data_IF_312609594010
#
_entry.id   IF_312609594010
#
_cell.length_a   1.000
_cell.length_b   1.000
_cell.length_c   1.000
_cell.angle_alpha   90.00
_cell.angle_beta   90.00
_cell.angle_gamma   90.00
#
_symmetry.space_group_name_H-M   'P 1'
#
loop_
_entity.id
_entity.type
_entity.pdbx_description
1 polymer ?
#
# COMPACT_ATOMS: atom_id res chain seq x y z
N UNK A 1 20.51 7.47 -46.60
CA UNK A 1 19.22 7.85 -45.78
C UNK A 1 19.22 7.71 -44.63
N UNK A 2 19.56 9.12 -44.16
CA UNK A 2 20.29 8.94 -42.55
C UNK A 2 19.18 8.53 -41.93
N UNK A 3 19.73 8.28 -40.75
CA UNK A 3 18.75 7.65 -39.17
C UNK A 3 17.52 8.54 -38.95
N UNK A 4 16.62 8.45 -39.21
CA UNK A 4 15.65 9.34 -39.01
C UNK A 4 14.75 8.30 -37.37
N UNK A 5 15.40 7.68 -36.87
CA UNK A 5 15.62 7.05 -35.37
C UNK A 5 15.50 7.90 -34.41
N UNK A 6 16.52 8.80 -34.37
CA UNK A 6 16.12 9.93 -32.98
C UNK A 6 15.23 11.05 -33.61
N UNK A 7 14.72 11.55 -34.43
CA UNK A 7 13.90 12.25 -34.80
C UNK A 7 12.43 11.82 -34.28
N UNK A 8 12.29 10.50 -35.04
CA UNK A 8 10.47 9.76 -34.14
C UNK A 8 10.94 9.69 -32.72
N UNK A 9 11.76 9.13 -31.97
CA UNK A 9 11.58 8.97 -30.88
C UNK A 9 11.43 10.26 -30.42
N UNK A 10 12.04 11.15 -30.46
CA UNK A 10 12.05 12.59 -29.67
C UNK A 10 10.56 13.18 -30.16
N UNK A 11 9.73 13.26 -31.44
CA UNK A 11 8.85 12.69 -31.53
C UNK A 11 7.54 12.12 -30.62
N UNK A 12 7.75 10.96 -30.45
CA UNK A 12 7.43 10.37 -29.71
C UNK A 12 7.44 10.58 -28.23
N UNK A 13 8.58 11.06 -27.59
CA UNK A 13 8.37 11.81 -26.19
C UNK A 13 7.92 13.13 -26.01
N UNK A 14 7.69 13.81 -26.87
CA UNK A 14 7.22 15.34 -26.70
C UNK A 14 5.97 14.32 -27.06
N UNK A 15 5.20 14.32 -27.55
CA UNK A 15 3.70 13.62 -27.56
C UNK A 15 3.23 12.99 -26.27
N UNK A 16 4.21 12.69 -25.64
CA UNK A 16 4.09 11.57 -24.71
C UNK A 16 3.76 12.64 -23.24
N UNK A 17 4.67 13.42 -23.27
CA UNK A 17 4.87 14.35 -21.88
C UNK A 17 4.17 15.77 -22.33
N UNK A 18 3.07 14.96 -22.93
CA UNK A 18 2.68 16.80 -23.27
C UNK A 18 2.92 17.49 -23.80
N UNK A 19 4.04 17.82 -24.47
CA UNK A 19 4.91 19.04 -24.77
C UNK A 19 5.96 19.76 -23.79
N UNK A 20 5.71 19.04 -22.08
CA UNK A 20 6.64 19.42 -21.26
C UNK A 20 7.80 18.46 -22.07
N UNK A 21 9.10 19.78 -21.72
CA UNK A 21 10.96 19.24 -22.15
C UNK A 21 11.36 18.77 -21.30
N UNK A 22 10.92 17.77 -20.33
CA UNK A 22 11.38 17.19 -19.27
C UNK A 22 10.20 15.82 -18.82
N UNK A 23 11.39 15.06 -18.00
CA UNK A 23 10.74 13.47 -17.61
C UNK A 23 11.01 12.51 -18.98
N UNK A 24 10.61 11.34 -18.77
CA UNK A 24 10.60 10.18 -19.12
C UNK A 24 9.49 9.55 -18.82
N UNK A 25 8.96 8.54 -19.56
CA UNK A 25 7.62 8.04 -19.39
C UNK A 25 8.16 6.74 -18.30
N UNK A 26 7.65 6.46 -17.38
CA UNK A 26 7.80 5.75 -15.95
C UNK A 26 7.22 4.18 -16.15
N UNK A 27 7.74 3.04 -16.09
CA UNK A 27 7.46 1.77 -16.19
C UNK A 27 7.81 0.61 -17.45
N UNK A 28 8.59 1.75 -18.16
CA UNK A 28 8.87 0.84 -19.70
C UNK A 28 10.13 0.05 -19.51
N UNK A 29 10.77 -0.86 -20.24
CA UNK A 29 12.02 -1.13 -20.32
C UNK A 29 13.05 -0.38 -21.14
N UNK A 30 12.37 0.39 -22.05
CA UNK A 30 13.51 1.87 -22.94
C UNK A 30 13.42 2.51 -21.43
N UNK A 31 13.01 3.27 -21.34
CA UNK A 31 12.88 4.38 -20.01
C UNK A 31 13.94 3.68 -18.93
N UNK A 32 14.00 2.73 -18.84
CA UNK A 32 15.38 2.17 -17.97
C UNK A 32 16.73 2.26 -18.24
N UNK A 33 17.01 1.91 -20.00
CA UNK A 33 17.99 2.12 -20.40
C UNK A 33 18.19 3.54 -20.66
N UNK A 34 17.49 4.64 -20.88
CA UNK A 34 17.34 5.86 -21.12
C UNK A 34 17.87 6.82 -19.98
N UNK A 35 17.01 6.17 -18.75
CA UNK A 35 17.85 6.66 -17.25
C UNK A 35 19.34 6.33 -16.74
N UNK A 36 19.84 4.80 -17.50
CA UNK A 36 20.69 4.55 -17.31
C UNK A 36 21.84 5.34 -18.64
N UNK A 37 21.55 5.80 -19.41
CA UNK A 37 22.08 6.63 -20.08
C UNK A 37 22.44 7.94 -19.85
N UNK A 38 21.90 8.50 -19.23
CA UNK A 38 21.63 10.30 -18.34
C UNK A 38 22.31 9.57 -17.15
N UNK A 39 22.55 8.95 -16.29
CA UNK A 39 23.30 8.91 -15.25
C UNK A 39 24.50 8.53 -15.68
N UNK A 40 25.32 7.49 -16.52
CA UNK A 40 26.15 7.41 -16.95
C UNK A 40 27.20 8.66 -17.11
N UNK A 41 26.85 10.19 -17.67
CA UNK A 41 27.91 11.18 -17.52
C UNK A 41 27.87 11.26 -15.61
N UNK A 42 27.59 11.28 -15.00
CA UNK A 42 27.63 11.59 -13.26
C UNK A 42 28.52 10.58 -12.95
N UNK A 43 28.18 9.01 -13.25
CA UNK A 43 29.01 8.00 -13.03
C UNK A 43 30.59 8.14 -13.57
N UNK A 44 30.87 8.66 -14.30
CA UNK A 44 32.00 9.06 -15.21
C UNK A 44 32.65 10.40 -14.73
N UNK A 45 31.91 11.62 -14.05
CA UNK A 45 32.80 12.49 -13.56
C UNK A 45 32.93 11.78 -12.13
N UNK A 46 32.19 11.30 -11.17
CA UNK A 46 32.73 10.36 -10.08
C UNK A 46 33.76 9.63 -9.91
N UNK A 47 34.08 8.66 -11.42
CA UNK A 47 35.26 7.80 -11.06
C UNK A 47 36.29 9.08 -11.21
N UNK A 48 36.12 9.66 -12.29
CA UNK A 48 37.55 10.98 -12.71
C UNK A 48 37.60 11.66 -11.39
N UNK A 49 36.95 11.99 -10.30
CA UNK A 49 37.21 12.31 -9.20
C UNK A 49 38.00 11.03 -8.03
N UNK A 50 37.90 10.34 -8.47
CA UNK A 50 38.52 9.24 -8.07
C UNK A 50 37.50 8.94 -6.58
N UNK A 51 36.03 9.01 -6.75
CA UNK A 51 35.28 8.49 -5.49
C UNK A 51 35.15 7.25 -6.03
N UNK A 52 35.16 6.50 -4.81
CA UNK A 52 34.45 5.25 -4.79
C UNK A 52 32.93 5.35 -4.32
N UNK A 53 32.03 4.80 -4.92
CA UNK A 53 30.73 4.32 -5.06
C UNK A 53 29.98 3.08 -5.91
N UNK A 54 28.64 3.02 -5.05
CA UNK A 54 27.78 2.22 -6.02
C UNK A 54 26.96 2.59 -6.56
N UNK A 55 25.68 2.62 -7.70
CA UNK A 55 25.11 2.99 -8.20
C UNK A 55 23.99 1.74 -8.76
N UNK A 56 23.10 1.69 -8.31
CA UNK A 56 21.25 0.78 -8.49
C UNK A 56 20.67 1.78 -9.03
N UNK A 57 20.18 1.62 -10.21
CA UNK A 57 19.27 3.01 -10.72
C UNK A 57 19.32 4.25 -10.19
N UNK A 58 18.70 4.95 -9.99
CA UNK A 58 18.83 6.39 -9.18
C UNK A 58 19.58 6.48 -7.60
N UNK A 59 19.56 5.07 -6.97
CA UNK A 59 19.97 4.90 -5.72
C UNK A 59 21.74 4.99 -5.73
N UNK A 60 22.52 6.30 -4.97
CA UNK A 60 23.89 6.30 -5.14
C UNK A 60 24.25 6.05 -3.79
N UNK A 61 25.00 5.39 -3.84
CA UNK A 61 26.12 4.95 -1.97
C UNK A 61 27.36 5.40 -2.20
N UNK A 62 27.81 6.08 -2.15
CA UNK A 62 29.54 6.85 -2.02
C UNK A 62 29.83 6.12 -0.29
N UNK A 63 31.34 6.20 -0.88
CA UNK A 63 32.41 5.72 -0.20
C UNK A 63 33.39 6.53 0.54
N UNK A 64 33.89 7.20 1.77
CA UNK A 64 34.73 7.50 2.38
C UNK A 64 35.16 6.98 3.31
N UNK A 65 36.45 7.67 3.79
CA UNK A 65 37.33 7.47 5.23
C UNK A 65 36.87 8.07 6.62
N UNK A 66 36.32 9.68 6.08
CA UNK A 66 35.77 10.29 7.49
C UNK A 66 34.75 11.03 6.63
N UNK A 67 34.02 11.94 7.78
CA UNK A 67 32.40 12.37 7.51
C UNK A 67 32.33 14.00 6.99
N UNK A 68 33.96 14.56 6.81
CA UNK A 68 33.87 15.98 6.20
C UNK A 68 34.08 15.57 4.72
N UNK A 69 35.10 14.31 4.21
CA UNK A 69 34.95 13.47 2.87
C UNK A 69 33.71 13.07 2.20
N UNK A 70 33.19 12.36 3.21
CA UNK A 70 31.93 12.22 2.67
C UNK A 70 31.00 13.37 2.34
N UNK A 71 30.73 14.21 2.91
CA UNK A 71 30.34 15.81 3.00
C UNK A 71 30.81 16.11 1.74
N UNK A 72 31.99 16.02 1.12
CA UNK A 72 32.45 17.15 0.29
C UNK A 72 32.13 16.22 -1.47
N UNK A 73 31.93 14.94 -1.28
CA UNK A 73 31.39 13.88 -1.89
C UNK A 73 29.80 14.20 -2.28
N UNK A 74 29.09 14.37 -1.27
CA UNK A 74 27.48 14.91 -0.99
C UNK A 74 27.77 16.18 -2.43
N UNK A 75 28.17 17.06 -1.41
CA UNK A 75 28.10 18.15 -2.72
C UNK A 75 28.62 18.32 -3.88
N UNK A 76 29.66 17.77 -4.31
CA UNK A 76 30.47 17.42 -5.44
C UNK A 76 28.90 16.71 -6.48
N UNK A 77 28.59 15.37 -5.54
CA UNK A 77 27.28 14.50 -6.64
C UNK A 77 26.22 16.14 -6.77
N UNK A 78 25.51 16.51 -5.42
CA UNK A 78 24.46 17.33 -5.92
C UNK A 78 24.64 18.63 -6.71
N UNK A 79 25.79 18.79 -6.77
CA UNK A 79 26.56 19.92 -7.76
C UNK A 79 26.47 19.40 -9.33
N UNK A 80 27.00 18.28 -9.39
CA UNK A 80 27.05 17.78 -10.61
C UNK A 80 25.49 17.35 -11.13
N UNK A 81 24.54 16.40 -10.50
CA UNK A 81 23.31 16.34 -10.75
C UNK A 81 22.62 17.64 -11.28
N UNK A 82 23.00 18.56 -10.12
CA UNK A 82 21.61 20.17 -10.78
C UNK A 82 22.15 20.50 -11.64
N UNK A 83 23.36 20.72 -12.18
CA UNK A 83 24.35 21.68 -13.22
C UNK A 83 24.13 20.21 -14.26
N UNK A 84 24.50 19.59 -14.66
CA UNK A 84 24.48 18.30 -16.05
C UNK A 84 23.11 17.96 -15.90
N UNK A 85 22.07 17.62 -15.38
CA UNK A 85 20.83 16.48 -15.02
C UNK A 85 19.65 17.63 -15.18
N UNK A 86 20.30 18.52 -14.39
CA UNK A 86 18.35 19.44 -13.82
C UNK A 86 18.23 18.51 -12.37
N UNK A 87 18.69 17.20 -11.77
CA UNK A 87 18.17 16.53 -11.60
C UNK A 87 18.40 16.91 -9.99
N UNK A 88 17.78 16.84 -8.51
CA UNK A 88 18.05 17.34 -7.26
C UNK A 88 17.82 16.06 -6.17
N UNK A 89 19.06 15.73 -5.22
CA UNK A 89 18.61 14.93 -4.30
C UNK A 89 17.37 15.16 -3.10
N UNK A 90 16.70 14.11 -3.07
CA UNK A 90 15.95 13.57 -2.10
C UNK A 90 16.43 14.01 -0.54
N UNK A 91 16.39 14.93 0.23
CA UNK A 91 16.77 15.27 1.30
C UNK A 91 16.67 14.52 2.38
N UNK A 92 15.34 13.70 2.72
CA UNK A 92 14.23 13.04 3.36
C UNK A 92 15.24 11.58 3.31
N UNK A 93 15.89 11.09 2.48
CA UNK A 93 16.27 10.00 1.79
C UNK A 93 17.84 10.01 2.04
N UNK A 94 18.76 11.24 1.56
CA UNK A 94 19.97 11.44 2.15
C UNK A 94 20.65 11.45 2.85
N UNK A 95 21.42 10.56 3.72
CA UNK A 95 22.33 10.12 5.07
C UNK A 95 23.08 9.74 4.73
N UNK A 96 24.20 10.24 5.70
CA UNK A 96 25.42 9.59 6.51
C UNK A 96 24.88 8.29 6.93
N UNK A 97 26.11 7.71 7.30
CA UNK A 97 25.96 6.33 7.78
C UNK A 97 26.72 5.65 8.03
N UNK A 98 27.18 5.02 9.12
CA UNK A 98 28.59 4.31 9.22
C UNK A 98 28.81 3.24 8.97
N UNK A 99 29.56 2.59 8.84
CA UNK A 99 29.51 0.94 8.14
C UNK A 99 29.04 0.13 8.89
N UNK A 100 29.13 0.11 10.32
CA UNK A 100 27.75 -0.64 10.94
C UNK A 100 26.34 -0.32 10.46
N UNK A 101 26.10 0.90 10.73
CA UNK A 101 24.63 0.91 9.89
C UNK A 101 23.99 0.85 8.77
N UNK A 102 25.07 1.45 7.52
CA UNK A 102 25.13 0.94 6.44
C UNK A 102 24.72 -0.76 5.98
N UNK A 103 25.82 -1.56 6.83
CA UNK A 103 25.75 -3.12 7.00
C UNK A 103 24.07 -3.51 7.59
N UNK A 104 23.90 -3.15 8.61
CA UNK A 104 22.48 -3.70 9.47
C UNK A 104 21.56 -2.92 8.41
N UNK A 105 21.63 -2.34 7.45
CA UNK A 105 20.16 -2.06 6.38
C UNK A 105 20.26 -2.92 5.22
N UNK A 106 21.31 -3.27 5.04
CA UNK A 106 21.80 -4.24 3.47
C UNK A 106 20.76 -5.39 3.76
N UNK A 107 20.08 -5.96 3.15
CA UNK A 107 19.28 -7.07 3.62
C UNK A 107 20.07 -8.62 3.10
N UNK A 108 21.68 -7.87 2.40
CA UNK A 108 22.32 -9.02 2.63
C UNK A 108 23.38 -9.72 3.79
N UNK A 109 23.20 -8.76 4.85
CA UNK A 109 23.57 -9.13 6.06
C UNK A 109 22.63 -9.53 7.12
N UNK A 110 21.30 -10.36 6.60
CA UNK A 110 20.40 -11.06 6.95
C UNK A 110 20.89 -12.82 6.88
N UNK A 111 21.95 -12.97 6.07
CA UNK A 111 22.07 -14.53 5.62
C UNK A 111 23.36 -14.79 6.12
N UNK A 112 24.46 -14.19 6.13
CA UNK A 112 25.73 -14.65 6.52
C UNK A 112 26.44 -14.02 8.14
N UNK A 113 26.34 -14.42 9.17
CA UNK A 113 27.13 -15.25 10.65
C UNK A 113 26.60 -14.12 11.30
N UNK A 114 26.77 -14.50 12.76
CA UNK A 114 26.46 -13.93 13.81
C UNK A 114 26.83 -12.71 14.16
N UNK A 115 26.35 -11.80 14.19
CA UNK A 115 25.99 -10.33 14.64
C UNK A 115 26.66 -10.27 16.31
N UNK A 116 27.88 -10.26 16.95
CA UNK A 116 28.25 -10.18 17.87
C UNK A 116 27.71 -8.91 18.80
N UNK A 117 26.71 -9.55 20.30
CA UNK A 117 26.22 -8.74 21.14
C UNK A 117 26.88 -7.02 20.73
N UNK A 118 26.51 -5.89 20.68
CA UNK A 118 26.58 -4.63 20.87
C UNK A 118 26.16 -4.05 19.84
N UNK A 119 25.38 -2.85 18.95
CA UNK A 119 24.61 -2.00 19.88
C UNK A 119 23.07 -2.22 19.32
N UNK A 120 22.11 -2.99 19.84
CA UNK A 120 20.76 -2.07 19.60
C UNK A 120 20.36 -1.41 20.58
N UNK A 121 20.06 -0.22 20.71
CA UNK A 121 19.44 0.80 21.93
C UNK A 121 18.98 -0.22 22.97
N UNK A 122 19.46 -0.40 23.96
CA UNK A 122 19.59 -1.23 25.73
C UNK A 122 17.61 -1.11 26.15
N UNK A 123 16.89 -0.82 25.81
CA UNK A 123 15.52 -0.62 26.02
C UNK A 123 14.81 -1.45 25.11
N UNK A 124 14.83 -2.09 24.08
CA UNK A 124 14.44 -2.74 23.42
C UNK A 124 14.57 -4.41 24.29
N UNK A 125 13.60 -5.20 24.85
CA UNK A 125 13.58 -6.63 24.91
C UNK A 125 14.55 -7.61 23.97
N UNK A 126 15.16 -8.54 24.65
CA UNK A 126 15.95 -9.45 23.08
C UNK A 126 15.17 -9.91 22.56
N UNK A 127 13.83 -10.34 23.16
CA UNK A 127 12.44 -11.01 22.26
C UNK A 127 11.92 -10.60 20.99
N UNK A 128 11.96 -8.99 21.64
CA UNK A 128 11.65 -7.95 19.97
C UNK A 128 12.74 -7.56 18.76
N UNK A 129 13.82 -7.37 19.75
CA UNK A 129 15.01 -7.69 18.70
C UNK A 129 14.34 -9.06 17.84
N UNK A 130 14.21 -10.03 17.79
CA UNK A 130 14.54 -11.27 17.86
C UNK A 130 13.51 -11.35 16.02
N UNK A 131 12.37 -10.84 16.55
CA UNK A 131 11.01 -10.44 16.21
C UNK A 131 11.49 -9.86 14.45
N UNK A 132 12.30 -8.48 15.34
CA UNK A 132 12.88 -7.38 14.21
C UNK A 132 13.62 -8.30 13.07
N UNK A 133 14.91 -9.10 13.54
CA UNK A 133 15.59 -10.02 12.42
C UNK A 133 14.92 -10.77 11.90
N UNK A 134 13.65 -11.54 12.39
CA UNK A 134 13.15 -12.33 11.43
C UNK A 134 12.54 -12.09 9.87
N UNK A 135 12.61 -12.49 9.32
CA UNK A 135 11.82 -12.19 7.75
C UNK A 135 10.30 -12.83 7.93
N UNK A 136 9.47 -12.10 8.09
CA UNK A 136 8.22 -12.44 7.39
C UNK A 136 7.89 -12.47 5.77
N UNK A 137 8.62 -12.86 5.24
CA UNK A 137 8.52 -12.88 3.74
C UNK A 137 7.39 -14.15 3.12
N UNK A 138 6.49 -14.12 2.82
CA UNK A 138 5.88 -15.39 2.33
C UNK A 138 5.52 -14.96 0.97
N UNK A 139 5.44 -15.68 -0.13
CA UNK A 139 5.11 -15.67 -1.27
C UNK A 139 3.88 -16.60 -2.13
N UNK A 140 2.83 -16.38 -2.17
CA UNK A 140 1.26 -17.65 -2.12
C UNK A 140 1.70 -17.94 -3.83
N UNK A 141 2.48 -17.49 -4.18
CA UNK A 141 2.51 -18.33 -6.03
C UNK A 141 3.86 -19.00 -5.94
N UNK A 142 4.70 -19.34 -5.11
CA UNK A 142 6.20 -20.33 -4.62
C UNK A 142 5.40 -21.66 -4.83
N UNK A 143 6.12 -22.55 -5.42
CA UNK A 143 5.66 -24.02 -5.59
C UNK A 143 5.84 -24.21 -4.15
N UNK A 144 6.51 -24.44 -3.30
CA UNK A 144 6.54 -24.71 -2.16
C UNK A 144 5.93 -23.58 -0.83
N UNK A 145 4.74 -22.86 -1.58
CA UNK A 145 4.39 -22.08 -0.43
C UNK A 145 3.60 -22.63 0.78
N UNK A 146 2.62 -24.01 0.49
CA UNK A 146 2.61 -24.78 1.92
C UNK A 146 3.56 -24.83 2.74
N UNK A 147 4.69 -25.33 2.33
CA UNK A 147 5.75 -25.49 3.38
C UNK A 147 5.99 -24.73 3.86
N UNK A 148 6.35 -23.29 2.88
CA UNK A 148 6.83 -22.34 3.42
C UNK A 148 5.81 -21.27 4.81
N UNK A 149 4.93 -21.35 4.01
CA UNK A 149 3.50 -20.83 5.25
C UNK A 149 3.99 -21.89 6.93
N UNK A 150 3.65 -23.15 6.53
CA UNK A 150 3.77 -24.10 7.75
C UNK A 150 5.49 -23.63 8.65
N UNK A 151 6.22 -23.31 7.91
CA UNK A 151 7.79 -23.14 8.56
C UNK A 151 7.58 -21.84 9.21
N UNK A 152 6.91 -21.25 8.54
CA UNK A 152 6.63 -19.59 8.83
C UNK A 152 6.09 -19.29 10.13
N UNK A 153 5.18 -20.01 10.27
CA UNK A 153 3.90 -20.44 11.42
C UNK A 153 4.53 -21.14 12.62
N UNK A 154 5.51 -21.77 12.95
CA UNK A 154 6.33 -22.53 13.32
C UNK A 154 7.22 -22.02 13.97
N UNK A 155 8.11 -21.16 13.53
CA UNK A 155 9.16 -19.88 13.91
C UNK A 155 8.26 -18.61 14.32
N UNK A 156 7.02 -17.85 14.07
CA UNK A 156 6.69 -17.00 14.58
C UNK A 156 6.14 -17.53 15.81
N UNK A 157 5.53 -19.38 16.20
CA UNK A 157 5.03 -19.32 17.36
C UNK A 157 6.08 -19.57 18.78
N UNK A 158 7.50 -19.47 18.09
CA UNK A 158 8.08 -19.68 19.29
C UNK A 158 8.61 -18.23 19.52
N UNK A 159 7.48 -16.89 18.91
CA UNK A 159 7.73 -15.43 19.62
C UNK A 159 6.54 -15.16 19.90
N UNK A 160 6.16 -15.06 21.45
CA UNK A 160 5.06 -14.43 22.08
C UNK A 160 4.80 -12.94 22.01
N UNK A 161 3.97 -13.27 20.65
CA UNK A 161 3.38 -12.11 19.57
C UNK A 161 2.29 -11.15 20.07
N UNK A 162 1.45 -11.35 21.32
CA UNK A 162 0.38 -11.35 21.77
C UNK A 162 1.20 -10.19 23.19
N UNK A 163 2.43 -10.81 23.52
CA UNK A 163 3.06 -10.29 25.17
C UNK A 163 3.38 -8.95 23.93
N UNK A 164 4.26 -8.92 23.26
CA UNK A 164 4.77 -7.88 22.04
C UNK A 164 3.78 -7.33 22.04
N UNK A 165 2.90 -7.44 21.58
CA UNK A 165 1.60 -6.34 21.22
C UNK A 165 1.08 -5.86 22.19
N UNK A 166 0.70 -6.62 23.55
CA UNK A 166 0.67 -5.43 24.92
C UNK A 166 1.46 -4.57 25.49
N UNK A 167 3.07 -5.12 24.83
CA UNK A 167 3.80 -4.23 25.65
C UNK A 167 4.23 -2.97 25.13
N UNK A 168 3.80 -3.45 23.42
CA UNK A 168 3.84 -1.98 22.59
C UNK A 168 2.49 -0.79 22.83
N UNK A 169 1.27 -1.46 23.17
CA UNK A 169 0.24 -1.07 23.48
C UNK A 169 0.00 0.04 24.76
N UNK A 170 0.44 -0.56 25.86
CA UNK A 170 0.62 0.40 27.09
C UNK A 170 1.91 1.17 26.92
N UNK A 171 2.73 1.47 25.75
CA UNK A 171 3.42 2.89 25.39
C UNK A 171 2.65 3.90 24.79
N UNK A 172 3.10 5.32 25.96
CA UNK A 172 2.73 6.53 24.65
C UNK A 172 2.81 6.78 23.11
N UNK A 173 3.81 5.93 22.89
CA UNK A 173 4.71 6.27 21.65
C UNK A 173 4.66 4.75 21.10
N UNK A 174 4.44 4.31 20.02
CA UNK A 174 4.99 2.96 19.44
C UNK A 174 6.04 2.99 18.61
N UNK A 175 6.71 1.84 18.29
CA UNK A 175 7.90 1.81 17.46
C UNK A 175 7.34 1.21 15.90
N UNK A 176 7.40 2.13 15.55
CA UNK A 176 6.54 1.90 14.04
C UNK A 176 7.04 0.55 13.33
N UNK A 177 7.75 0.18 13.05
CA UNK A 177 9.11 -0.68 12.06
C UNK A 177 8.17 -2.46 13.16
N UNK A 178 8.50 -2.43 14.69
CA UNK A 178 8.11 -3.14 15.27
C UNK A 178 6.68 -3.48 15.51
N UNK A 179 5.76 -2.29 15.52
CA UNK A 179 3.87 -2.43 15.25
C UNK A 179 3.82 -3.17 14.31
N UNK A 180 4.52 -2.60 13.05
CA UNK A 180 4.43 -3.46 11.66
C UNK A 180 4.35 -4.84 11.47
N UNK A 181 5.45 -5.39 11.99
CA UNK A 181 5.87 -7.04 12.21
C UNK A 181 5.28 -7.55 12.72
N UNK A 182 4.76 -6.91 14.31
CA UNK A 182 3.95 -7.52 14.81
C UNK A 182 2.43 -7.75 14.25
N UNK A 183 1.71 -6.54 13.93
CA UNK A 183 0.72 -6.59 13.11
C UNK A 183 0.61 -7.77 12.05
N UNK A 184 2.17 -7.78 11.04
CA UNK A 184 1.99 -8.55 10.17
C UNK A 184 1.97 -10.04 10.85
N UNK A 185 2.42 -10.77 11.74
CA UNK A 185 2.59 -11.98 12.34
C UNK A 185 1.46 -12.20 12.77
N UNK A 186 0.36 -11.08 12.90
CA UNK A 186 -1.13 -11.88 13.30
C UNK A 186 -1.39 -12.94 12.53
N UNK A 187 -1.32 -12.64 11.48
CA UNK A 187 -1.95 -14.02 10.35
C UNK A 187 -1.31 -15.18 10.41
N UNK A 188 -0.34 -15.47 11.51
CA UNK A 188 0.04 -16.69 11.19
C UNK A 188 -0.08 -17.32 12.61
N UNK A 189 -0.55 -16.82 13.45
CA UNK A 189 -1.02 -17.17 14.41
C UNK A 189 -2.51 -17.96 14.73
N UNK A 190 -3.02 -18.54 15.71
CA UNK A 190 -3.88 -19.49 15.79
C UNK A 190 -5.25 -18.45 15.58
N UNK A 191 -6.14 -19.27 15.31
CA UNK A 191 -7.59 -18.21 15.17
C UNK A 191 -8.25 -17.94 16.76
N UNK A 192 -7.85 -18.68 17.66
CA UNK A 192 -9.02 -18.50 18.66
C UNK A 192 -8.17 -17.15 19.38
N UNK A 193 -6.09 -16.87 19.86
CA UNK A 193 -5.84 -15.59 19.75
C UNK A 193 -5.73 -14.48 19.39
N UNK A 194 -5.95 -15.18 17.97
CA UNK A 194 -6.09 -13.69 16.97
C UNK A 194 -6.85 -12.59 16.99
N UNK A 195 -8.29 -13.28 17.71
CA UNK A 195 -9.73 -12.21 18.13
C UNK A 195 -8.99 -11.17 19.06
N UNK A 196 -8.73 -11.19 20.10
CA UNK A 196 -8.27 -10.38 21.09
C UNK A 196 -7.09 -9.70 21.03
N UNK A 197 -6.33 -9.92 20.46
CA UNK A 197 -5.22 -8.94 19.16
C UNK A 197 -5.81 -8.15 18.72
N UNK A 198 -6.36 -8.72 17.63
CA UNK A 198 -7.57 -7.47 16.21
C UNK A 198 -8.01 -6.98 16.95
N UNK A 199 -8.73 -6.98 18.12
CA UNK A 199 -9.59 -6.19 18.81
C UNK A 199 -9.04 -5.18 19.53
N UNK A 200 -8.07 -5.14 20.38
CA UNK A 200 -7.17 -4.57 20.80
C UNK A 200 -6.59 -3.36 20.01
N UNK A 201 -6.26 -4.15 18.82
CA UNK A 201 -5.58 -2.92 17.69
C UNK A 201 -6.98 -2.09 17.31
N UNK A 202 -7.66 -2.71 16.80
CA UNK A 202 -8.92 -1.62 16.53
C UNK A 202 -9.15 -0.61 17.62
N UNK A 203 -9.33 -0.82 18.74
CA UNK A 203 -9.59 -0.14 19.64
C UNK A 203 -8.66 1.25 20.25
N UNK A 204 -7.46 0.82 19.70
CA UNK A 204 -6.61 1.88 19.89
C UNK A 204 -6.15 2.52 18.94
N UNK A 205 -6.73 3.42 17.79
CA UNK A 205 -6.85 3.89 16.85
C UNK A 205 -5.75 5.16 16.73
N UNK A 206 -5.47 5.62 17.89
CA UNK A 206 -5.05 7.15 17.93
C UNK A 206 -3.47 6.88 18.32
N UNK A 207 -3.05 5.83 19.27
CA UNK A 207 -1.66 5.46 19.25
C UNK A 207 -1.00 4.35 18.15
N UNK A 208 -2.14 3.89 17.58
CA UNK A 208 -1.30 3.19 16.01
C UNK A 208 -1.45 3.67 14.53
N UNK A 209 -2.22 5.37 15.00
CA UNK A 209 -2.52 6.49 13.27
C UNK A 209 -1.40 6.10 12.47
N UNK A 210 -0.26 5.84 12.84
CA UNK A 210 1.10 5.87 11.68
C UNK A 210 1.26 4.17 11.08
N UNK A 211 0.59 3.27 12.12
CA UNK A 211 0.60 1.83 11.09
C UNK A 211 -1.30 1.43 10.82
N UNK A 212 -1.84 2.58 11.14
CA UNK A 212 -3.61 2.59 10.90
C UNK A 212 -3.77 1.44 9.56
N UNK A 213 -3.40 1.98 8.31
CA UNK A 213 -3.61 1.20 7.15
C UNK A 213 -3.16 -0.26 7.42
N UNK A 214 -2.13 -0.71 8.19
CA UNK A 214 -1.75 -1.91 8.12
C UNK A 214 -2.69 -3.01 9.18
N UNK A 215 -3.07 -2.38 10.58
CA UNK A 215 -3.71 -2.67 10.93
C UNK A 215 -5.24 -2.71 10.23
N UNK A 216 -6.32 -2.19 9.38
CA UNK A 216 -6.78 -2.59 9.04
C UNK A 216 -7.06 -3.59 7.41
N UNK A 217 -5.44 -3.58 6.65
CA UNK A 217 -5.11 -4.51 6.01
C UNK A 217 -5.30 -6.00 6.84
N UNK A 218 -4.32 -6.02 7.82
CA UNK A 218 -4.32 -7.55 8.43
C UNK A 218 -5.80 -7.81 8.73
N UNK A 219 -6.88 -7.16 9.56
CA UNK A 219 -8.10 -7.24 10.13
C UNK A 219 -8.60 -7.93 9.44
N UNK A 220 -8.82 -7.09 7.82
CA UNK A 220 -9.38 -7.74 6.81
C UNK A 220 -9.07 -8.71 6.15
N UNK A 221 -7.38 -9.03 6.10
CA UNK A 221 -7.42 -10.49 5.48
C UNK A 221 -7.75 -11.42 6.56
N UNK A 222 -8.17 -11.25 7.60
CA UNK A 222 -8.08 -12.55 9.05
C UNK A 222 -9.31 -12.46 9.12
N UNK A 223 -10.22 -11.55 8.39
CA UNK A 223 -11.92 -10.98 9.09
C UNK A 223 -12.75 -12.46 8.74
N UNK A 224 -12.89 -13.54 7.74
CA UNK A 224 -13.47 -14.78 8.13
C UNK A 224 -13.04 -15.59 8.51
N UNK A 225 -11.84 -15.32 9.37
CA UNK A 225 -11.70 -16.07 9.99
C UNK A 225 -11.84 -16.26 11.81
N UNK A 226 -12.23 -14.47 11.58
CA UNK A 226 -12.27 -14.25 13.19
C UNK A 226 -14.04 -15.00 13.40
N UNK A 227 -13.75 -14.72 14.95
CA UNK A 227 -15.78 -15.36 15.73
C UNK A 227 -16.66 -13.84 15.29
N UNK A 228 -17.47 -14.68 15.29
CA UNK A 228 -18.93 -13.50 15.20
C UNK A 228 -18.82 -12.44 15.89
N UNK A 229 -18.61 -12.88 17.34
CA UNK A 229 -18.55 -12.32 18.19
C UNK A 229 -17.71 -11.07 18.11
N UNK A 230 -16.62 -11.19 17.13
CA UNK A 230 -15.11 -10.40 17.81
C UNK A 230 -15.78 -9.79 16.13
N UNK A 231 -15.89 -10.35 15.34
CA UNK A 231 -16.25 -9.49 13.60
C UNK A 231 -17.17 -8.27 14.00
N UNK A 232 -18.54 -8.45 14.86
CA UNK A 232 -19.25 -7.79 15.21
C UNK A 232 -18.96 -6.46 15.74
N UNK A 233 -18.01 -6.86 17.02
CA UNK A 233 -17.35 -5.95 18.30
C UNK A 233 -16.05 -4.54 17.25
N UNK A 234 -15.29 -5.69 15.91
CA UNK A 234 -14.97 -4.68 15.25
C UNK A 234 -15.53 -3.46 14.41
N UNK A 235 -16.85 -3.78 13.69
CA UNK A 235 -17.36 -2.95 12.89
C UNK A 235 -17.80 -1.84 13.64
N UNK A 236 -18.76 -2.28 15.00
CA UNK A 236 -19.04 -1.15 16.31
C UNK A 236 -17.78 -0.11 16.28
N UNK A 237 -17.02 -0.76 16.51
CA UNK A 237 -15.49 0.18 17.00
C UNK A 237 -15.40 0.90 15.39
N UNK A 238 -15.54 0.50 14.49
CA UNK A 238 -15.08 1.31 13.25
C UNK A 238 -16.29 2.34 13.48
N UNK A 239 -17.63 1.73 13.24
CA UNK A 239 -18.67 2.47 13.23
C UNK A 239 -18.81 3.96 13.77
N UNK A 240 -18.29 4.15 15.38
CA UNK A 240 -18.14 4.59 16.03
C UNK A 240 -17.25 5.88 15.76
N UNK A 241 -16.04 5.57 15.33
CA UNK A 241 -14.61 5.97 15.21
C UNK A 241 -15.14 6.93 13.76
N UNK A 242 -16.02 6.15 12.44
CA UNK A 242 -16.20 7.34 11.45
C UNK A 242 -17.37 8.25 11.96
N UNK A 243 -18.68 8.17 12.99
CA UNK A 243 -19.60 8.57 13.15
C UNK A 243 -19.04 9.94 13.93
N UNK A 244 -18.32 9.85 15.05
CA UNK A 244 -17.23 10.58 15.70
C UNK A 244 -16.68 11.40 14.97
N UNK A 245 -16.04 11.41 13.84
CA UNK A 245 -15.44 11.92 12.94
C UNK A 245 -13.85 11.98 13.35
N UNK A 246 -13.31 10.71 14.10
CA UNK A 246 -12.13 10.62 14.39
C UNK A 246 -11.13 11.17 13.52
N UNK A 247 -9.99 12.05 14.08
CA UNK A 247 -8.70 12.76 13.38
C UNK A 247 -8.25 11.65 12.83
N UNK A 248 -8.04 10.08 12.84
CA UNK A 248 -7.77 9.17 12.37
C UNK A 248 -8.16 9.07 11.06
N UNK A 249 -9.25 9.04 10.96
CA UNK A 249 -10.25 8.54 10.00
C UNK A 249 -10.18 10.02 8.66
N UNK A 250 -9.90 11.17 9.05
CA UNK A 250 -9.77 12.16 8.33
C UNK A 250 -8.82 12.21 6.80
N UNK A 251 -7.89 11.47 7.54
CA UNK A 251 -7.10 10.76 6.19
C UNK A 251 -7.81 10.02 5.40
N UNK A 252 -7.83 10.34 4.52
CA UNK A 252 -8.95 9.66 3.03
C UNK A 252 -8.48 8.35 2.88
N UNK A 253 -7.18 7.90 3.53
CA UNK A 253 -6.63 6.53 2.84
C UNK A 253 -6.74 5.45 3.67
N UNK A 254 -6.76 6.03 5.19
CA UNK A 254 -7.60 5.48 6.61
C UNK A 254 -8.74 5.27 6.29
N UNK A 255 -9.62 6.05 5.64
CA UNK A 255 -11.35 6.02 5.73
C UNK A 255 -11.44 5.13 4.69
N UNK A 256 -10.58 4.85 3.51
CA UNK A 256 -10.83 3.77 2.80
C UNK A 256 -11.04 2.44 3.12
N UNK A 257 -9.64 1.96 3.72
CA UNK A 257 -9.52 1.13 4.29
C UNK A 257 -10.38 0.40 5.54
N UNK A 258 -10.86 1.56 6.26
CA UNK A 258 -11.89 1.15 7.28
C UNK A 258 -13.31 1.05 6.61
N UNK A 259 -13.78 1.66 5.38
CA UNK A 259 -15.07 1.05 4.75
C UNK A 259 -14.40 -0.30 4.09
N UNK A 260 -13.11 -0.55 3.59
CA UNK A 260 -13.37 -1.89 2.91
C UNK A 260 -13.40 -2.73 4.15
N UNK A 261 -12.73 -2.75 5.28
CA UNK A 261 -13.33 -3.63 6.06
C UNK A 261 -14.54 -3.94 6.65
N UNK A 262 -15.40 -2.51 7.12
CA UNK A 262 -16.97 -2.28 6.72
C UNK A 262 -17.59 -2.91 5.83
N UNK A 263 -16.93 -2.89 4.79
CA UNK A 263 -17.69 -3.69 3.77
C UNK A 263 -18.02 -5.78 3.86
N UNK A 264 -17.17 -6.14 4.71
CA UNK A 264 -17.37 -7.28 4.88
C UNK A 264 -18.37 -7.92 5.20
N UNK A 265 -19.12 -7.26 6.21
CA UNK A 265 -20.09 -7.85 6.80
C UNK A 265 -20.96 -6.64 7.30
N UNK A 266 -22.56 -6.94 6.68
CA UNK A 266 -23.27 -5.74 7.36
C UNK A 266 -23.93 -6.01 8.12
N UNK A 267 -24.02 -4.64 9.51
CA UNK A 267 -24.34 -4.69 10.70
C UNK A 267 -25.80 -3.67 11.01
N UNK A 268 -26.06 -3.49 12.32
CA UNK A 268 -27.69 -2.56 12.31
C UNK A 268 -26.11 -0.97 12.49
N UNK A 269 -27.26 -0.02 11.81
CA UNK A 269 -26.32 0.52 11.06
C UNK A 269 -25.22 1.80 10.22
N UNK A 270 -25.08 0.28 9.51
CA UNK A 270 -23.61 0.61 8.54
C UNK A 270 -24.30 0.81 7.32
N UNK A 271 -25.52 0.88 7.16
CA UNK A 271 -26.33 1.30 5.89
C UNK A 271 -26.53 3.06 5.79
N UNK A 272 -26.86 3.10 7.13
CA UNK A 272 -27.59 4.67 7.14
C UNK A 272 -25.73 5.46 7.35
N UNK A 273 -25.23 5.03 8.18
CA UNK A 273 -24.07 5.91 8.34
C UNK A 273 -23.00 5.91 6.72
N UNK A 274 -22.70 4.80 6.03
CA UNK A 274 -22.66 4.87 4.72
C UNK A 274 -23.49 5.69 3.90
N UNK A 275 -24.53 5.32 3.72
CA UNK A 275 -25.52 6.67 3.23
C UNK A 275 -25.27 8.17 3.27
N UNK A 276 -25.29 8.63 4.63
CA UNK A 276 -24.85 10.00 5.01
C UNK A 276 -23.35 10.49 4.55
N UNK A 277 -22.28 9.35 4.81
CA UNK A 277 -20.69 9.36 4.10
C UNK A 277 -20.67 9.58 2.76
N UNK A 278 -21.61 8.96 2.30
CA UNK A 278 -21.39 9.26 0.34
C UNK A 278 -22.11 10.81 0.01
N UNK A 279 -23.02 11.29 0.76
CA UNK A 279 -23.72 12.51 0.94
C UNK A 279 -22.56 13.84 1.64
N UNK A 280 -21.66 13.26 2.50
CA UNK A 280 -20.91 14.62 2.67
C UNK A 280 -19.35 14.44 2.30
N UNK A 281 -19.03 13.27 1.44
CA UNK A 281 -17.55 13.39 0.99
C UNK A 281 -18.16 13.96 -0.70
N UNK A 282 -16.91 14.65 -0.53
CA UNK A 282 -16.57 15.19 -2.11
C UNK A 282 -15.86 14.04 -2.75
N UNK A 283 -14.81 12.76 -2.31
CA UNK A 283 -13.66 12.14 -2.95
C UNK A 283 -14.71 11.40 -3.46
N UNK A 284 -13.78 11.12 -4.94
CA UNK A 284 -14.55 9.93 -5.53
C UNK A 284 -14.11 8.68 -5.66
N UNK A 285 -12.74 8.27 -4.20
CA UNK A 285 -12.28 7.27 -4.31
C UNK A 285 -13.12 6.82 -2.91
N UNK A 286 -13.52 7.54 -2.10
CA UNK A 286 -14.90 7.51 -1.18
C UNK A 286 -15.71 6.85 -1.53
N UNK A 287 -16.78 7.26 -2.24
CA UNK A 287 -17.48 7.28 -3.24
C UNK A 287 -17.47 5.98 -3.85
N UNK A 288 -16.85 5.88 -4.59
CA UNK A 288 -16.17 4.34 -5.53
C UNK A 288 -16.72 3.10 -4.28
N UNK A 289 -15.87 3.31 -3.37
CA UNK A 289 -15.29 1.87 -2.37
C UNK A 289 -17.37 2.31 -1.50
N UNK A 290 -17.67 3.36 -1.34
CA UNK A 290 -19.34 3.08 -1.00
C UNK A 290 -20.33 2.38 -2.01
N UNK A 291 -20.60 2.50 -3.14
CA UNK A 291 -20.88 1.86 -3.96
C UNK A 291 -20.73 0.59 -4.33
N UNK A 292 -19.09 -0.18 -3.92
CA UNK A 292 -19.44 -1.52 -4.12
C UNK A 292 -19.57 -2.09 -2.76
N UNK A 293 -19.39 -1.51 -1.87
CA UNK A 293 -20.13 -2.26 -0.48
C UNK A 293 -21.42 -2.20 -0.20
N UNK A 294 -22.36 -1.29 -0.79
CA UNK A 294 -23.71 -0.78 -0.98
C UNK A 294 -24.57 -1.93 -2.22
N UNK A 295 -23.63 -2.31 -3.23
CA UNK A 295 -23.70 -3.39 -3.49
C UNK A 295 -23.48 -4.75 -3.64
N UNK A 296 -22.00 -5.10 -2.34
CA UNK A 296 -22.01 -6.02 -2.19
C UNK A 296 -23.32 -6.63 -0.65
N UNK A 297 -23.15 -5.71 -0.21
CA UNK A 297 -24.89 -5.95 0.74
C UNK A 297 -25.93 -6.19 -0.24
N UNK A 298 -26.38 -5.80 -1.40
CA UNK A 298 -27.46 -5.88 -2.04
C UNK A 298 -28.42 -4.70 -1.61
N UNK A 299 -28.36 -3.42 -1.33
CA UNK A 299 -28.66 -2.53 -0.85
C UNK A 299 -29.53 -1.64 -2.27
N UNK A 300 -30.49 -2.39 -2.62
CA UNK A 300 -31.29 -1.98 -4.34
C UNK A 300 -31.91 -0.95 -4.48
N UNK A 301 -32.44 -0.34 -3.04
CA UNK A 301 -33.41 0.81 -3.15
C UNK A 301 -32.20 2.04 -3.58
N UNK A 302 -30.77 1.85 -2.74
CA UNK A 302 -29.83 2.96 -2.52
C UNK A 302 -29.70 3.01 -4.02
N UNK A 303 -28.98 1.61 -4.81
CA UNK A 303 -28.57 1.77 -5.95
C UNK A 303 -29.66 2.06 -6.92
N UNK A 304 -30.52 2.20 -6.75
CA UNK A 304 -31.55 2.48 -7.97
C UNK A 304 -31.69 3.76 -8.09
N UNK A 305 -31.91 4.70 -7.15
CA UNK A 305 -31.82 5.94 -6.80
C UNK A 305 -30.72 6.86 -7.26
N UNK A 306 -29.60 5.90 -6.87
CA UNK A 306 -28.18 6.28 -6.83
C UNK A 306 -28.26 6.21 -8.60
N UNK A 307 -28.55 5.70 -9.30
CA UNK A 307 -28.62 5.52 -10.75
C UNK A 307 -28.74 6.86 -11.65
N UNK A 308 -29.96 7.69 -11.17
CA UNK A 308 -30.60 8.71 -11.81
C UNK A 308 -29.43 9.86 -11.93
N UNK A 309 -28.25 9.92 -11.06
CA UNK A 309 -26.81 10.34 -11.14
C UNK A 309 -25.92 9.91 -11.67
N UNK A 310 -25.85 8.89 -12.55
CA UNK A 310 -24.92 7.97 -13.12
C UNK A 310 -24.15 9.12 -14.03
N UNK A 311 -24.31 9.97 -14.90
CA UNK A 311 -23.64 11.37 -15.90
C UNK A 311 -23.03 12.21 -15.08
N UNK A 312 -23.53 12.06 -13.62
CA UNK A 312 -22.11 13.45 -12.53
C UNK A 312 -21.11 12.59 -12.05
N UNK A 313 -21.54 11.28 -12.21
CA UNK A 313 -20.57 10.79 -11.54
C UNK A 313 -19.48 10.72 -11.99
N UNK A 314 -17.54 10.61 -11.45
CA UNK A 314 -16.13 10.50 -11.71
C UNK A 314 -15.94 9.42 -12.22
N UNK A 315 -15.31 8.97 -13.19
CA UNK A 315 -14.76 8.26 -13.85
C UNK A 315 -14.64 6.63 -12.71
N UNK A 316 -14.15 6.79 -11.60
CA UNK A 316 -14.53 5.71 -10.39
C UNK A 316 -15.31 5.51 -10.14
N UNK A 317 -16.71 6.38 -10.18
CA UNK A 317 -17.76 6.02 -9.54
C UNK A 317 -18.44 5.22 -10.37
N UNK A 318 -18.16 5.97 -11.78
CA UNK A 318 -19.32 5.22 -12.39
C UNK A 318 -18.43 3.61 -13.07
N UNK A 319 -17.39 3.41 -13.24
CA UNK A 319 -17.28 2.02 -12.92
C UNK A 319 -17.52 1.24 -11.84
N UNK A 320 -17.21 1.77 -10.95
CA UNK A 320 -17.94 0.79 -9.64
C UNK A 320 -19.43 0.45 -9.85
N UNK A 321 -20.04 1.90 -9.70
CA UNK A 321 -21.74 1.81 -10.46
C UNK A 321 -21.86 0.52 -11.29
N UNK A 322 -21.14 0.40 -12.18
CA UNK A 322 -21.54 -0.14 -13.75
C UNK A 322 -21.26 -1.79 -13.00
N UNK A 323 -20.31 -2.23 -12.19
CA UNK A 323 -20.26 -3.06 -11.41
C UNK A 323 -21.46 -3.84 -10.57
N UNK A 324 -22.20 -2.59 -9.87
CA UNK A 324 -22.92 -2.39 -8.89
C UNK A 324 -23.96 -2.37 -9.46
N UNK A 325 -24.32 -2.50 -10.75
CA UNK A 325 -25.58 -2.43 -11.88
C UNK A 325 -26.12 -3.76 -11.95
N UNK A 326 -25.38 -4.85 -11.47
CA UNK A 326 -25.76 -6.46 -11.86
C UNK A 326 -26.53 -6.61 -10.54
N UNK A 327 -26.34 -5.76 -9.26
CA UNK A 327 -27.25 -6.63 -8.69
C UNK A 327 -28.69 -6.18 -8.22
N UNK A 328 -28.92 -4.88 -9.23
CA UNK A 328 -30.48 -4.17 -10.09
C UNK A 328 -31.07 -5.30 -10.70
N UNK A 329 -30.45 -6.66 -10.66
CA UNK A 329 -31.39 -7.29 -11.84
C UNK A 329 -31.27 -6.74 -13.47
N UNK A 330 -33.08 -6.70 -13.53
CA UNK A 330 -33.96 -6.69 -15.23
C UNK A 330 -33.90 -5.29 -14.93
N UNK A 331 -33.72 -4.32 -14.03
CA UNK A 331 -33.59 -2.57 -13.97
C UNK A 331 -31.99 -1.99 -13.98
N UNK A 332 -31.52 -2.96 -13.81
CA UNK A 332 -29.96 -2.74 -13.99
C UNK A 332 -29.65 -3.39 -15.48
N UNK A 333 -30.00 -4.28 -16.13
CA UNK A 333 -29.95 -4.59 -17.15
C UNK A 333 -30.20 -3.81 -18.39
N UNK A 334 -31.50 -3.16 -18.46
CA UNK A 334 -31.95 -2.46 -19.04
C UNK A 334 -31.27 -0.75 -19.32
N UNK A 335 -30.64 -0.85 -17.64
CA UNK A 335 -29.95 0.48 -17.86
C UNK A 335 -28.98 0.42 -18.63
N UNK A 336 -27.99 -0.53 -18.33
CA UNK A 336 -26.78 -1.03 -19.26
C UNK A 336 -26.97 -1.11 -20.72
N UNK A 337 -28.15 -1.38 -21.10
CA UNK A 337 -28.41 -1.56 -22.39
C UNK A 337 -28.06 -0.15 -23.16
N UNK A 338 -28.92 0.55 -22.38
CA UNK A 338 -29.72 1.72 -22.68
C UNK A 338 -28.62 2.79 -22.72
N UNK A 339 -27.45 3.11 -21.96
CA UNK A 339 -26.33 3.71 -21.57
C UNK A 339 -25.30 3.36 -21.98
N UNK A 340 -25.20 2.01 -23.05
CA UNK A 340 -23.78 1.63 -23.69
C UNK A 340 -23.21 2.42 -24.36
N UNK A 341 -23.64 3.41 -25.04
CA UNK A 341 -22.84 3.83 -26.01
C UNK A 341 -22.28 5.38 -25.06
N UNK A 342 -22.56 5.59 -24.51
CA UNK A 342 -21.92 6.67 -23.03
C UNK A 342 -20.53 5.99 -22.70
N UNK A 343 -20.75 4.51 -22.73
CA UNK A 343 -19.18 4.36 -22.08
C UNK A 343 -17.70 4.54 -23.01
N UNK A 344 -16.65 4.95 -21.95
CA UNK A 344 -15.39 5.15 -22.21
C UNK A 344 -15.23 3.19 -22.66
N UNK A 345 -13.56 3.10 -23.00
CA UNK A 345 -13.16 1.89 -23.59
C UNK A 345 -13.03 1.00 -21.95
N UNK A 346 -12.63 1.73 -21.32
CA UNK A 346 -12.46 1.03 -20.05
C UNK A 346 -13.88 0.69 -19.36
N UNK A 347 -14.79 1.22 -19.45
CA UNK A 347 -16.26 1.01 -19.09
C UNK A 347 -16.29 0.10 -19.59
N UNK A 348 -16.60 0.12 -20.84
CA UNK A 348 -16.89 -1.60 -21.60
C UNK A 348 -16.53 -2.44 -21.56
N UNK A 349 -14.81 -2.53 -20.89
CA UNK A 349 -14.12 -3.53 -20.38
C UNK A 349 -14.71 -3.83 -19.06
N UNK A 350 -14.70 -3.18 -18.43
CA UNK A 350 -15.53 -3.18 -16.93
C UNK A 350 -16.84 -4.20 -17.06
N UNK A 351 -17.80 -3.68 -17.63
CA UNK A 351 -18.83 -4.28 -17.51
C UNK A 351 -18.59 -5.45 -18.28
N UNK A 352 -17.91 -6.15 -19.81
CA UNK A 352 -17.63 -7.01 -19.93
C UNK A 352 -16.75 -7.85 -18.71
N UNK A 353 -16.15 -7.45 -18.15
CA UNK A 353 -15.18 -8.35 -16.98
C UNK A 353 -16.62 -8.92 -15.77
N UNK A 354 -17.32 -8.03 -15.49
CA UNK A 354 -18.36 -8.02 -14.69
C UNK A 354 -19.70 -8.84 -15.21
N UNK A 355 -19.85 -8.76 -16.25
CA UNK A 355 -20.94 -9.88 -16.84
C UNK A 355 -20.31 -11.13 -16.33
N UNK A 356 -18.91 -11.73 -17.16
CA UNK A 356 -17.92 -12.70 -17.02
C UNK A 356 -18.73 -13.37 -15.19
N UNK A 357 -18.15 -12.53 -14.22
CA UNK A 357 -18.03 -12.52 -13.23
C UNK A 357 -18.78 -13.31 -12.57
N UNK A 358 -20.29 -12.80 -12.84
CA UNK A 358 -21.73 -12.37 -12.20
C UNK A 358 -21.96 -13.82 -12.55
N UNK A 359 -21.52 -14.62 -13.77
CA UNK A 359 -21.84 -15.89 -13.62
C UNK A 359 -21.19 -16.58 -12.88
N UNK A 360 -19.97 -16.16 -12.68
CA UNK A 360 -18.73 -17.54 -11.76
C UNK A 360 -20.06 -17.63 -10.34
N UNK A 361 -20.16 -19.15 -10.47
CA UNK A 361 -20.50 -19.60 -8.83
C UNK A 361 -19.03 -19.03 -7.44
N UNK A 362 -20.35 -18.74 -6.76
CA UNK A 362 -19.65 -17.82 -5.58
C UNK A 362 -18.69 -16.64 -5.22
N UNK A 363 -18.58 -15.92 -6.44
CA UNK A 363 -18.49 -14.09 -6.96
C UNK A 363 -18.93 -13.41 -5.96
N UNK A 364 -18.33 -12.63 -5.36
CA UNK A 364 -18.45 -11.54 -4.45
C UNK A 364 -17.96 -10.55 -4.92
N UNK A 365 -18.68 -9.01 -5.00
CA UNK A 365 -17.99 -7.68 -5.83
C UNK A 365 -16.91 -7.58 -5.02
N UNK A 366 -15.95 -6.84 -5.56
CA UNK A 366 -14.15 -7.22 -4.84
C UNK A 366 -14.32 -5.64 -4.35
N UNK A 367 -14.21 -5.56 -3.54
CA UNK A 367 -13.78 -4.08 -2.58
C UNK A 367 -12.08 -3.55 -2.03
#
# INVERSE_FOLDING_TARGET
>A
MGNDLPWRIMEFLKNFSNTNSFGIPVGGPASRILSELVLNQIDRLLRGEGIQFCRFADDYHLFSSNRDEAYSHLLFLSEKLLQNQGLQLQKAKTRFMSKAEFSATSPLHLQDEAVPDEEVKPDLPARARGLLRFSLRFDPYSPTAHEDYELLRREIERFDILDLLKSELSKTRIHISLARKIINALKFIEAGKRDAAIVALVQNPDLLYPVFSSVMLVAKSTFEDLSDVTQVQILESLIELIKNNSHVLRVELNLLYAIRLLGSRQITGSEDLLSGLYKATTSPLIRRDIILVMARWGVWYWLSDLRNQFRTFSPQERRAFIVASYRLADEGSHWRQYIQQEFTPLEKLTMSWAAQKVQSHGWTIPI
#
